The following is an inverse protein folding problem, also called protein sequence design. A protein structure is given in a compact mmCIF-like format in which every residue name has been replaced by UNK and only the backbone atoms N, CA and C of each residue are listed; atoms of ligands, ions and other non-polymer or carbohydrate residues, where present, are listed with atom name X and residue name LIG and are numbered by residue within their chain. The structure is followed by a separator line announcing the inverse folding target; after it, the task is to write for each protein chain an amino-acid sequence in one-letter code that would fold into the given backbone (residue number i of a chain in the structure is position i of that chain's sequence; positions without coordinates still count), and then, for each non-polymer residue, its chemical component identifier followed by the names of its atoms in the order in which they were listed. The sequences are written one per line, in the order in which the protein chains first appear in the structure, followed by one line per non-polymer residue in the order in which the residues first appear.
data_IF_795147823587
#
_entry.id   IF_795147823587
#
_cell.length_a   1.000
_cell.length_b   1.000
_cell.length_c   1.000
_cell.angle_alpha   90.00
_cell.angle_beta   90.00
_cell.angle_gamma   90.00
#
_symmetry.space_group_name_H-M   'P 1'
#
loop_
_entity.id
_entity.type
_entity.pdbx_description
1 polymer ?
#
# COMPACT_ATOMS: atom_id res chain seq x y z
N UNK A 1 57.47 -50.75 37.93
CA UNK A 1 57.54 -49.82 38.39
C UNK A 1 56.65 -48.67 37.99
N UNK A 2 55.58 -48.19 38.06
CA UNK A 2 54.84 -47.33 37.64
C UNK A 2 55.29 -46.25 37.60
N UNK A 3 54.52 -45.68 36.23
CA UNK A 3 54.57 -43.73 35.61
C UNK A 3 53.89 -43.77 35.09
N UNK A 4 52.34 -43.52 35.80
CA UNK A 4 51.76 -42.66 35.86
C UNK A 4 51.04 -41.58 34.24
N UNK A 5 49.99 -41.71 34.13
CA UNK A 5 49.31 -41.67 32.54
C UNK A 5 48.58 -39.91 33.18
N UNK A 6 49.46 -39.07 32.58
CA UNK A 6 48.70 -37.57 32.78
C UNK A 6 46.88 -37.58 31.65
N UNK A 7 46.36 -37.88 32.65
CA UNK A 7 45.21 -37.87 31.73
C UNK A 7 44.58 -35.91 31.65
N UNK A 8 44.82 -35.67 30.15
CA UNK A 8 44.59 -34.23 29.66
C UNK A 8 43.51 -33.91 29.54
N UNK A 9 42.36 -33.51 30.62
CA UNK A 9 41.06 -32.78 29.93
C UNK A 9 41.21 -31.68 29.44
N UNK A 10 40.18 -31.81 28.17
CA UNK A 10 40.61 -31.11 26.82
C UNK A 10 38.85 -30.23 27.38
N UNK A 11 38.93 -28.93 27.64
CA UNK A 11 37.64 -28.36 27.97
C UNK A 11 37.44 -28.07 26.61
N UNK A 12 36.57 -28.55 25.73
CA UNK A 12 36.22 -28.62 24.58
C UNK A 12 35.10 -26.97 25.22
N UNK A 13 35.03 -26.07 25.16
CA UNK A 13 34.06 -24.64 25.58
C UNK A 13 33.09 -25.04 23.98
N UNK A 14 31.77 -25.40 24.40
CA UNK A 14 30.67 -25.00 23.23
C UNK A 14 30.47 -23.89 22.88
N UNK A 15 30.90 -23.80 21.42
CA UNK A 15 30.77 -22.55 20.45
C UNK A 15 29.02 -23.27 20.35
N UNK A 16 28.48 -22.23 21.43
CA UNK A 16 26.80 -22.03 21.09
C UNK A 16 26.50 -21.29 19.75
N UNK A 17 27.23 -21.48 18.81
CA UNK A 17 26.30 -20.90 17.76
C UNK A 17 24.59 -20.59 17.85
N UNK A 18 24.17 -19.19 18.75
CA UNK A 18 22.79 -19.20 19.15
C UNK A 18 22.02 -18.80 17.92
N UNK A 19 21.58 -19.50 17.08
CA UNK A 19 20.51 -18.88 16.10
C UNK A 19 20.32 -17.61 16.50
N UNK A 20 21.24 -16.84 16.60
CA UNK A 20 20.51 -14.94 15.69
C UNK A 20 19.59 -14.62 14.54
N UNK A 21 18.13 -14.84 14.52
CA UNK A 21 17.39 -15.18 13.46
C UNK A 21 17.96 -14.19 13.08
N UNK A 22 18.40 -14.16 12.06
CA UNK A 22 19.01 -13.29 10.57
C UNK A 22 17.39 -12.43 10.02
N UNK A 23 17.22 -11.48 10.68
CA UNK A 23 16.00 -10.70 10.19
C UNK A 23 16.53 -10.48 8.44
N UNK A 24 15.70 -11.47 7.50
CA UNK A 24 15.56 -11.13 6.02
C UNK A 24 16.03 -9.66 5.32
N UNK A 25 17.65 -9.48 5.35
CA UNK A 25 17.72 -8.55 4.31
C UNK A 25 16.93 -8.40 3.21
N UNK A 26 16.39 -7.21 2.84
CA UNK A 26 15.36 -6.52 1.95
C UNK A 26 16.50 -6.59 0.70
N UNK A 27 16.06 -7.45 -0.41
CA UNK A 27 16.76 -7.33 -1.39
C UNK A 27 16.21 -6.44 -2.53
N UNK A 28 16.88 -5.08 -3.32
CA UNK A 28 16.01 -4.37 -4.29
C UNK A 28 15.79 -5.29 -5.53
N UNK A 29 14.76 -4.99 -5.93
CA UNK A 29 14.06 -5.44 -6.95
C UNK A 29 14.63 -4.85 -8.39
N UNK A 30 14.95 -5.40 -9.57
CA UNK A 30 15.30 -4.56 -10.74
C UNK A 30 14.04 -4.18 -11.69
N UNK A 31 14.48 -3.06 -12.25
CA UNK A 31 13.40 -2.63 -13.06
C UNK A 31 13.10 -3.17 -14.15
N UNK A 32 11.98 -3.74 -14.35
CA UNK A 32 11.52 -5.01 -15.90
C UNK A 32 10.46 -3.85 -16.59
N UNK A 33 11.48 -3.35 -17.88
CA UNK A 33 10.83 -2.33 -18.57
C UNK A 33 9.78 -2.91 -19.68
N UNK A 34 9.58 -4.73 -19.60
CA UNK A 34 8.50 -5.04 -20.16
C UNK A 34 7.08 -4.78 -19.22
N UNK A 35 7.09 -4.17 -18.41
CA UNK A 35 5.93 -4.21 -16.98
C UNK A 35 5.90 -2.55 -16.72
N UNK A 36 4.84 -2.12 -16.54
CA UNK A 36 4.07 -0.79 -16.06
C UNK A 36 5.15 -0.20 -14.91
N UNK A 37 5.17 1.19 -14.71
CA UNK A 37 5.76 1.46 -13.31
C UNK A 37 4.77 0.63 -12.23
N UNK A 38 3.63 0.91 -12.29
CA UNK A 38 3.06 0.27 -10.77
C UNK A 38 3.56 -0.82 -10.34
N UNK A 39 3.10 -1.86 -11.36
CA UNK A 39 3.45 -3.33 -11.70
C UNK A 39 5.33 -3.49 -10.88
N UNK A 40 6.35 -2.48 -11.02
CA UNK A 40 7.45 -2.55 -10.78
C UNK A 40 7.67 -2.07 -9.42
N UNK A 41 6.46 -0.97 -9.08
CA UNK A 41 6.86 -0.52 -7.55
C UNK A 41 5.98 -1.78 -6.66
N UNK A 42 4.89 -2.16 -6.83
CA UNK A 42 3.85 -3.52 -6.43
C UNK A 42 4.86 -4.29 -6.52
N UNK A 43 5.51 -5.28 -7.09
CA UNK A 43 6.41 -6.27 -7.09
C UNK A 43 7.55 -5.58 -6.33
N UNK A 44 7.75 -5.02 -6.33
CA UNK A 44 9.42 -4.28 -5.24
C UNK A 44 8.80 -4.33 -3.67
N UNK A 45 7.38 -4.00 -3.28
CA UNK A 45 7.01 -3.79 -2.02
C UNK A 45 6.63 -5.03 -1.86
N UNK A 46 6.96 -6.31 -2.51
CA UNK A 46 6.54 -7.73 -2.10
C UNK A 46 5.50 -8.32 -2.75
N UNK A 47 4.55 -7.13 -3.65
CA UNK A 47 3.01 -8.28 -4.02
C UNK A 47 3.54 -8.56 -5.43
N UNK A 48 3.77 -10.11 -4.76
CA UNK A 48 4.27 -10.86 -5.76
C UNK A 48 3.07 -11.68 -6.62
N UNK A 49 1.65 -12.12 -6.08
CA UNK A 49 0.65 -12.67 -6.49
C UNK A 49 -0.44 -12.15 -6.82
N UNK A 50 -1.45 -12.47 -7.44
CA UNK A 50 -2.49 -11.67 -8.05
C UNK A 50 -2.15 -10.03 -8.74
N UNK A 51 -1.46 -9.94 -9.07
CA UNK A 51 -1.15 -8.54 -9.83
C UNK A 51 -0.48 -8.83 -10.88
N UNK A 52 -0.89 -8.26 -12.18
CA UNK A 52 -0.50 -8.37 -13.93
C UNK A 52 -0.56 -6.82 -14.28
N UNK A 53 0.15 -6.71 -15.40
CA UNK A 53 -0.38 -5.55 -15.86
C UNK A 53 -1.37 -6.21 -17.17
N UNK A 54 -2.01 -5.42 -17.70
CA UNK A 54 -3.05 -5.56 -19.24
C UNK A 54 -1.89 -4.53 -19.99
N UNK A 55 -2.00 -5.30 -20.63
CA UNK A 55 -1.61 -5.22 -22.49
C UNK A 55 -2.57 -4.06 -23.13
N UNK A 56 -2.46 -3.06 -23.31
CA UNK A 56 -3.22 -2.30 -24.26
C UNK A 56 -2.78 -1.62 -25.98
N UNK A 57 -3.14 -2.09 -26.28
CA UNK A 57 -2.56 -1.41 -27.58
C UNK A 57 -2.29 0.30 -27.50
N UNK A 58 -0.97 0.57 -28.36
CA UNK A 58 -0.31 2.28 -28.30
C UNK A 58 -1.27 2.80 -28.39
N UNK A 59 -2.22 3.17 -29.51
CA UNK A 59 -2.76 4.06 -29.62
C UNK A 59 -4.39 4.42 -28.73
N UNK A 60 -4.53 3.38 -27.98
CA UNK A 60 -5.31 3.80 -26.95
C UNK A 60 -4.61 4.18 -26.06
N UNK A 61 -3.20 3.70 -25.81
CA UNK A 61 -2.50 4.07 -24.52
C UNK A 61 -1.96 5.23 -24.51
N UNK A 62 -1.70 5.96 -25.56
CA UNK A 62 -1.47 7.34 -26.27
C UNK A 62 -2.65 8.04 -26.36
N UNK A 63 -3.99 7.65 -26.48
CA UNK A 63 -5.35 8.51 -25.73
C UNK A 63 -5.24 8.72 -24.56
N UNK A 64 -4.75 7.88 -23.57
CA UNK A 64 -4.67 7.90 -22.48
C UNK A 64 -3.99 8.53 -21.66
N UNK A 65 -2.88 9.06 -22.36
CA UNK A 65 -1.40 9.66 -21.63
C UNK A 65 -1.80 10.98 -22.43
N UNK A 66 -2.07 11.41 -23.44
CA UNK A 66 -1.57 12.75 -23.62
C UNK A 66 -2.55 13.41 -23.22
N UNK A 67 -3.76 13.35 -22.79
CA UNK A 67 -4.60 14.22 -21.72
C UNK A 67 -3.78 14.05 -20.50
N UNK A 68 -2.83 14.58 -20.21
CA UNK A 68 -1.92 15.02 -18.51
C UNK A 68 -2.86 14.80 -17.67
N UNK A 69 -4.08 15.22 -17.99
CA UNK A 69 -5.57 15.70 -16.86
C UNK A 69 -6.17 14.33 -16.97
N UNK A 70 -6.01 12.95 -17.17
CA UNK A 70 -6.82 11.88 -17.95
C UNK A 70 -6.51 10.85 -16.79
N UNK A 71 -4.97 10.54 -16.54
CA UNK A 71 -4.98 9.71 -15.45
C UNK A 71 -5.25 9.81 -13.87
N UNK A 72 -5.87 10.81 -13.39
CA UNK A 72 -5.90 11.29 -12.50
C UNK A 72 -7.50 12.09 -12.61
N UNK A 73 -8.21 12.22 -13.58
CA UNK A 73 -9.33 12.81 -13.86
C UNK A 73 -9.82 11.72 -14.38
N UNK A 74 -9.29 10.70 -14.59
CA UNK A 74 -10.37 9.22 -15.56
C UNK A 74 -10.90 8.49 -14.02
N UNK A 75 -9.37 8.49 -13.06
CA UNK A 75 -10.01 7.72 -11.73
C UNK A 75 -10.40 8.69 -10.45
N UNK A 76 -10.69 9.96 -10.55
CA UNK A 76 -11.05 11.20 -9.68
C UNK A 76 -12.22 11.26 -10.18
N UNK A 77 -12.74 10.85 -11.78
CA UNK A 77 -14.49 11.62 -11.68
C UNK A 77 -15.02 10.01 -11.89
N UNK A 78 -14.70 9.10 -11.93
CA UNK A 78 -15.80 7.89 -11.61
C UNK A 78 -15.90 7.07 -13.19
N UNK A 79 -15.45 8.08 -13.79
CA UNK A 79 -15.75 7.19 -15.42
C UNK A 79 -15.25 6.45 -16.12
N UNK A 80 -15.63 4.97 -15.53
CA UNK A 80 -15.44 3.97 -15.62
C UNK A 80 -16.86 3.03 -15.93
N UNK A 81 -18.08 3.67 -16.39
CA UNK A 81 -18.83 3.19 -17.06
C UNK A 81 -18.50 2.40 -18.01
N UNK A 82 -18.35 1.26 -18.70
CA UNK A 82 -17.75 0.48 -19.93
C UNK A 82 -19.04 1.23 -21.15
N UNK A 83 -20.11 1.92 -20.83
CA UNK A 83 -21.21 2.08 -21.65
C UNK A 83 -20.99 3.36 -22.68
N UNK A 84 -19.99 4.06 -22.68
CA UNK A 84 -19.79 5.13 -23.85
C UNK A 84 -19.15 5.14 -24.72
N UNK A 85 -20.35 4.03 -25.77
CA UNK A 85 -20.04 4.30 -27.48
C UNK A 85 -18.78 4.35 -28.49
N UNK A 86 -17.76 4.10 -27.79
CA UNK A 86 -16.46 3.48 -28.34
C UNK A 86 -15.40 3.11 -27.99
N UNK A 87 -15.68 2.30 -26.92
CA UNK A 87 -14.42 1.46 -26.32
C UNK A 87 -14.63 0.00 -25.98
N UNK A 88 -15.05 -0.45 -27.39
CA UNK A 88 -15.70 -1.90 -27.38
C UNK A 88 -14.37 -2.92 -27.38
N UNK A 89 -13.44 -2.65 -27.68
CA UNK A 89 -12.17 -3.34 -27.35
C UNK A 89 -11.46 -3.79 -26.17
N UNK A 90 -12.03 -3.06 -25.32
CA UNK A 90 -11.40 -2.61 -23.73
C UNK A 90 -12.21 -4.50 -23.20
N UNK A 91 -13.67 -4.82 -23.61
CA UNK A 91 -13.97 -5.85 -23.55
C UNK A 91 -12.88 -7.01 -23.44
N UNK A 92 -11.95 -6.87 -24.36
CA UNK A 92 -10.95 -8.25 -24.28
C UNK A 92 -9.30 -7.77 -22.88
N UNK A 93 -9.28 -6.68 -22.89
CA UNK A 93 -8.41 -5.87 -22.04
C UNK A 93 -9.01 -6.49 -20.06
N UNK A 94 -10.22 -6.22 -20.43
CA UNK A 94 -11.42 -6.38 -19.16
C UNK A 94 -11.41 -8.40 -18.52
N UNK A 95 -11.16 -8.79 -19.38
CA UNK A 95 -11.16 -9.92 -19.39
C UNK A 95 -9.60 -10.63 -18.55
N UNK A 96 -8.82 -9.51 -18.80
CA UNK A 96 -7.37 -10.18 -18.03
C UNK A 96 -7.36 -8.87 -16.77
N UNK A 97 -8.02 -8.14 -17.15
CA UNK A 97 -8.65 -7.88 -15.53
C UNK A 97 -9.55 -8.60 -14.76
N UNK A 98 -10.39 -9.37 -14.85
CA UNK A 98 -11.16 -9.85 -14.43
C UNK A 98 -10.75 -11.05 -13.67
N UNK A 99 -9.21 -12.03 -14.08
CA UNK A 99 -8.01 -12.74 -13.29
C UNK A 99 -7.37 -12.04 -12.27
N UNK A 100 -7.81 -11.27 -12.22
CA UNK A 100 -6.68 -10.22 -10.32
C UNK A 100 -7.52 -10.46 -9.41
N UNK A 101 -8.52 -10.83 -9.37
CA UNK A 101 -9.66 -10.77 -8.15
C UNK A 101 -9.98 -12.86 -7.89
N UNK A 102 -8.92 -13.66 -8.71
CA UNK A 102 -9.46 -15.24 -8.25
C UNK A 102 -8.28 -15.25 -7.54
N UNK A 103 -8.84 -15.13 -5.94
CA UNK A 103 -8.46 -15.53 -4.89
C UNK A 103 -8.29 -15.34 -3.56
N UNK A 104 -8.88 -15.70 -2.56
CA UNK A 104 -8.98 -15.67 -0.87
C UNK A 104 -7.33 -15.35 -1.12
N UNK A 105 -6.58 -14.74 -0.24
CA UNK A 105 -5.15 -14.45 0.00
C UNK A 105 -4.15 -14.13 -1.29
N UNK A 106 -4.79 -13.84 -2.41
CA UNK A 106 -3.45 -12.84 -3.31
C UNK A 106 -3.27 -11.61 -2.29
N UNK A 107 -1.99 -11.18 -3.48
CA UNK A 107 -1.29 -10.51 -2.43
C UNK A 107 -1.79 -8.65 -3.60
N UNK A 108 -2.37 -9.14 -4.65
CA UNK A 108 -3.09 -8.57 -5.40
C UNK A 108 -4.50 -7.54 -5.24
N UNK A 109 -5.27 -8.85 -4.19
CA UNK A 109 -6.47 -8.62 -3.66
C UNK A 109 -7.01 -7.92 -2.50
N UNK A 110 -5.76 -7.04 -2.03
CA UNK A 110 -6.25 -6.04 -0.92
C UNK A 110 -4.93 -5.33 -0.99
N UNK A 111 -5.74 -3.68 -0.80
CA UNK A 111 -4.68 -2.68 -0.48
C UNK A 111 -3.58 -2.96 0.25
N UNK A 112 -2.31 -2.08 0.00
CA UNK A 112 -1.25 -2.25 0.41
C UNK A 112 -0.45 -0.92 0.44
N UNK A 113 -0.08 -0.63 1.87
CA UNK A 113 1.26 0.40 2.16
C UNK A 113 2.63 0.23 1.81
N UNK A 114 3.08 0.59 1.04
CA UNK A 114 4.25 0.01 0.59
C UNK A 114 5.76 1.35 0.85
N UNK A 115 6.54 1.29 1.49
CA UNK A 115 7.58 2.38 1.43
C UNK A 115 9.03 1.86 1.33
N UNK A 116 10.34 3.08 1.54
CA UNK A 116 11.85 3.01 1.60
C UNK A 116 12.23 3.86 2.22
N UNK A 117 12.28 3.94 3.18
CA UNK A 117 12.43 5.35 4.28
C UNK A 117 14.21 4.73 4.46
N UNK A 118 14.96 6.58 3.79
CA UNK A 118 16.11 6.43 3.84
C UNK A 118 16.77 6.04 4.98
N UNK A 119 18.14 5.08 5.45
CA UNK A 119 18.58 5.00 6.21
C UNK A 119 18.91 6.30 7.47
N UNK A 120 19.33 7.51 6.60
CA UNK A 120 19.48 8.38 7.11
C UNK A 120 18.51 9.02 7.88
N UNK A 121 17.51 8.58 7.52
CA UNK A 121 15.97 9.23 8.29
C UNK A 121 15.40 8.48 9.93
N UNK A 122 16.39 6.99 10.32
CA UNK A 122 16.47 6.74 11.05
C UNK A 122 17.19 5.80 11.80
N UNK A 123 17.42 5.40 13.28
CA UNK A 123 18.64 4.77 13.72
C UNK A 123 18.81 3.00 13.78
N UNK A 124 17.04 2.56 13.51
CA UNK A 124 16.92 1.65 13.83
C UNK A 124 15.23 0.86 13.21
N UNK A 125 15.39 -0.46 12.29
CA UNK A 125 13.74 -0.80 12.53
C UNK A 125 12.71 -0.35 13.00
N UNK A 126 12.75 -0.36 14.65
CA UNK A 126 11.68 0.20 15.06
C UNK A 126 11.70 1.73 15.18
N UNK A 127 12.70 2.36 15.53
CA UNK A 127 12.81 3.83 14.71
C UNK A 127 11.88 4.47 13.97
N UNK A 128 12.44 3.70 12.45
CA UNK A 128 11.42 3.55 11.27
C UNK A 128 10.29 3.56 11.28
N UNK A 129 10.01 2.54 12.11
CA UNK A 129 8.59 1.78 11.74
C UNK A 129 7.53 3.35 12.87
N UNK A 130 8.40 3.57 14.00
CA UNK A 130 7.93 5.02 14.56
C UNK A 130 7.50 6.19 13.64
N UNK A 131 8.68 6.34 13.31
CA UNK A 131 8.83 7.38 12.23
C UNK A 131 7.82 7.38 10.46
N UNK A 132 7.73 6.07 10.50
CA UNK A 132 6.96 6.08 9.32
C UNK A 132 5.14 6.20 9.91
N UNK A 133 4.67 5.57 11.03
CA UNK A 133 3.59 5.44 11.72
C UNK A 133 3.39 7.23 11.83
N UNK A 134 4.44 7.80 12.15
CA UNK A 134 4.15 9.63 12.35
C UNK A 134 3.75 10.39 11.15
N UNK A 135 4.60 9.46 10.02
CA UNK A 135 4.51 10.48 8.52
C UNK A 135 2.58 10.04 8.39
N UNK A 136 2.25 8.85 8.24
CA UNK A 136 1.21 8.33 8.26
C UNK A 136 0.45 9.08 8.60
N UNK A 137 0.34 9.41 10.40
CA UNK A 137 -0.86 10.15 10.84
C UNK A 137 -0.94 11.22 10.59
N UNK A 138 -0.01 11.97 10.32
CA UNK A 138 0.23 13.77 9.55
C UNK A 138 -0.36 13.50 8.21
N UNK A 139 -0.48 12.66 7.23
CA UNK A 139 -0.71 12.21 6.28
C UNK A 139 -2.41 12.50 6.07
N UNK A 140 -3.08 11.30 7.17
CA UNK A 140 -4.31 10.75 7.31
C UNK A 140 -4.95 12.04 8.00
N UNK A 141 -4.34 13.06 9.27
CA UNK A 141 -5.08 14.17 9.70
C UNK A 141 -5.02 15.28 8.68
N UNK A 142 -3.63 15.52 7.93
CA UNK A 142 -3.99 16.69 6.97
C UNK A 142 -5.06 16.47 5.67
N UNK A 143 -5.11 15.50 5.53
CA UNK A 143 -5.62 15.18 4.26
C UNK A 143 -7.20 14.91 4.78
N UNK A 144 -8.00 14.75 5.50
CA UNK A 144 -9.23 14.85 6.45
C UNK A 144 -9.56 16.39 6.63
N UNK A 145 -8.62 16.76 7.45
CA UNK A 145 -8.77 18.49 7.08
C UNK A 145 -8.60 19.20 6.38
N UNK A 146 -8.25 18.96 5.55
CA UNK A 146 -8.42 19.67 4.19
C UNK A 146 -9.71 19.44 3.02
N UNK A 147 -10.00 18.06 3.27
CA UNK A 147 -11.46 17.51 2.76
C UNK A 147 -12.33 18.30 3.71
N UNK A 148 -12.07 18.97 5.02
CA UNK A 148 -13.45 19.65 5.66
C UNK A 148 -14.12 18.10 6.95
N UNK A 149 -13.45 17.13 6.36
CA UNK A 149 -14.01 16.32 7.66
C UNK A 149 -13.45 16.34 9.44
N UNK A 150 -14.26 16.14 9.96
CA UNK A 150 -13.34 15.79 11.67
C UNK A 150 -13.28 14.49 11.79
N UNK A 151 -12.10 14.38 12.43
CA UNK A 151 -11.85 12.85 12.60
C UNK A 151 -11.62 12.95 14.37
N UNK A 152 -10.98 11.59 14.93
CA UNK A 152 -10.77 11.27 16.34
C UNK A 152 -10.13 9.59 16.06
N UNK A 153 -8.61 9.76 16.44
CA UNK A 153 -7.77 8.49 16.87
C UNK A 153 -8.58 7.92 17.84
N UNK A 154 -8.48 6.74 17.68
CA UNK A 154 -9.36 5.79 18.43
C UNK A 154 -8.27 4.56 18.89
N UNK A 155 -7.80 4.29 18.13
CA UNK A 155 -6.40 3.38 18.68
C UNK A 155 -5.05 3.84 17.96
N UNK A 156 -3.96 3.65 18.56
CA UNK A 156 -2.77 3.78 18.09
C UNK A 156 -2.15 3.00 19.37
N UNK A 157 -1.40 1.78 18.37
CA UNK A 157 -0.64 0.48 19.66
C UNK A 157 -0.10 0.11 18.32
N UNK A 158 1.08 -0.28 18.94
CA UNK A 158 1.94 -1.17 17.69
C UNK A 158 1.75 -1.31 16.41
N UNK A 159 2.00 -0.27 15.54
CA UNK A 159 1.56 -0.13 14.39
C UNK A 159 0.66 0.47 13.74
N UNK A 160 -0.43 -0.29 14.27
CA UNK A 160 -1.92 -0.18 14.17
C UNK A 160 -2.55 1.22 14.68
N UNK A 161 -3.12 1.96 13.75
CA UNK A 161 -3.81 2.77 13.73
C UNK A 161 -5.10 2.92 13.19
N UNK A 162 -6.11 3.59 13.92
CA UNK A 162 -7.40 2.98 14.05
C UNK A 162 -7.95 4.67 14.00
N UNK A 163 -8.96 5.74 12.89
CA UNK A 163 -9.63 6.61 12.73
C UNK A 163 -10.51 6.54 12.45
N UNK A 164 -11.50 7.07 12.98
CA UNK A 164 -13.03 7.78 13.24
C UNK A 164 -12.73 9.19 12.04
N UNK A 165 -13.83 8.83 11.18
CA UNK A 165 -13.79 10.22 10.58
C UNK A 165 -15.26 10.70 10.46
N UNK A 166 -15.88 12.04 10.65
CA UNK A 166 -17.09 12.15 10.05
C UNK A 166 -17.39 13.55 9.84
N UNK A 167 -18.40 13.60 8.92
CA UNK A 167 -18.77 14.78 7.80
C UNK A 167 -19.98 14.29 7.37
N UNK A 168 -20.92 15.42 7.93
CA UNK A 168 -22.81 15.39 7.68
C UNK A 168 -22.81 15.22 5.77
N UNK A 169 -22.22 16.07 5.21
CA UNK A 169 -22.13 15.77 3.73
C UNK A 169 -21.58 14.49 2.66
N UNK A 170 -21.35 13.59 3.42
CA UNK A 170 -20.88 12.40 3.07
C UNK A 170 -21.57 10.81 3.98
N UNK A 171 -22.71 11.27 5.02
CA UNK A 171 -23.23 10.36 5.65
C UNK A 171 -22.28 9.88 6.65
N UNK A 172 -21.37 10.04 7.38
CA UNK A 172 -20.41 9.94 7.99
C UNK A 172 -21.09 10.46 9.08
N UNK A 173 -21.60 9.67 10.43
CA UNK A 173 -21.73 10.65 11.63
C UNK A 173 -21.00 10.51 12.70
N UNK A 174 -20.88 11.56 13.72
CA UNK A 174 -20.76 11.18 15.33
C UNK A 174 -20.53 10.19 15.79
N UNK A 175 -19.95 9.80 16.32
CA UNK A 175 -20.23 8.65 17.48
C UNK A 175 -20.74 8.98 18.76
N UNK A 176 -21.85 8.49 18.88
CA UNK A 176 -22.84 8.77 20.37
C UNK A 176 -23.07 7.73 20.99
N UNK A 177 -22.96 7.70 22.07
CA UNK A 177 -22.02 6.70 23.13
C UNK A 177 -24.19 6.00 23.45
N UNK A 178 -24.01 4.68 23.23
CA UNK A 178 -25.96 3.88 23.20
C UNK A 178 -26.35 4.17 22.07
N UNK A 179 -26.23 5.05 21.16
CA UNK A 179 -26.91 4.94 20.05
C UNK A 179 -26.05 4.69 18.50
N UNK A 180 -25.01 4.81 18.02
CA UNK A 180 -24.01 4.98 17.21
C UNK A 180 -23.76 3.33 17.49
N UNK A 181 -23.58 2.58 16.01
CA UNK A 181 -23.54 1.15 15.94
C UNK A 181 -22.02 1.46 15.12
N UNK A 182 -21.02 0.44 15.24
CA UNK A 182 -19.69 0.50 14.41
C UNK A 182 -19.91 0.65 13.19
N UNK A 183 -20.84 -0.25 12.61
CA UNK A 183 -20.91 -0.12 11.19
C UNK A 183 -21.51 0.76 10.69
N UNK A 184 -21.99 1.81 11.43
CA UNK A 184 -22.72 2.98 10.73
C UNK A 184 -21.28 3.79 10.42
N UNK A 185 -20.15 4.02 11.15
CA UNK A 185 -18.74 4.99 11.31
C UNK A 185 -18.00 5.24 9.86
N UNK A 186 -18.17 6.12 9.57
CA UNK A 186 -16.67 6.17 8.49
C UNK A 186 -15.13 5.75 9.44
N UNK A 187 -14.35 4.94 8.58
CA UNK A 187 -13.14 4.85 9.38
C UNK A 187 -12.14 4.83 8.12
N UNK A 188 -10.55 4.68 8.87
CA UNK A 188 -9.34 4.50 8.49
C UNK A 188 -8.69 4.09 9.20
N UNK A 189 -8.20 2.58 9.19
CA UNK A 189 -7.54 1.55 9.62
C UNK A 189 -5.99 1.49 8.82
N UNK A 190 -4.94 1.54 9.51
CA UNK A 190 -3.63 1.25 8.90
C UNK A 190 -2.96 0.17 9.95
N UNK A 191 -2.06 -0.04 9.02
CA UNK A 191 -0.86 -1.53 9.90
C UNK A 191 -0.13 -1.24 9.44
N UNK A 192 1.52 -0.87 9.96
CA UNK A 192 2.62 -0.51 9.79
C UNK A 192 3.35 -1.27 10.53
N UNK A 193 4.38 -2.72 9.71
CA UNK A 193 5.02 -3.49 10.55
C UNK A 193 6.46 -3.26 10.61
N UNK A 194 7.18 -3.61 11.30
CA UNK A 194 8.27 -3.23 11.58
C UNK A 194 9.07 -3.79 10.31
N UNK A 195 9.77 -2.57 9.63
CA UNK A 195 10.44 -2.81 8.01
C UNK A 195 12.22 -3.53 8.37
N UNK A 196 11.96 -3.96 7.25
CA UNK A 196 13.52 -4.81 6.92
C UNK A 196 14.44 -3.75 6.42
N UNK A 197 15.40 -3.82 7.11
CA UNK A 197 16.90 -2.91 6.17
C UNK A 197 17.05 -4.04 5.10
N UNK A 198 17.44 -3.18 3.83
CA UNK A 198 18.19 -3.20 3.07
C UNK A 198 18.18 -2.24 1.68
N UNK A 199 18.42 -2.21 0.46
CA UNK A 199 18.60 -1.55 -0.67
C UNK A 199 17.43 -0.97 -1.31
N UNK A 200 16.67 0.56 -1.48
CA UNK A 200 16.06 1.44 -1.64
C UNK A 200 16.16 0.52 -3.45
N UNK A 201 15.21 0.13 -4.27
CA UNK A 201 14.99 0.26 -6.00
C UNK A 201 15.34 0.89 -6.45
N UNK A 202 16.29 1.22 -7.54
CA UNK A 202 17.27 2.27 -7.80
C UNK A 202 15.58 3.61 -8.69
N UNK A 203 14.96 3.06 -9.14
CA UNK A 203 13.54 3.75 -9.68
C UNK A 203 12.75 4.28 -8.27
N UNK A 204 13.04 4.18 -7.72
CA UNK A 204 12.34 4.80 -6.35
C UNK A 204 12.36 6.39 -6.15
N UNK A 205 11.94 7.26 -6.09
CA UNK A 205 12.58 8.46 -6.09
C UNK A 205 12.31 8.72 -4.76
N UNK A 206 13.66 9.87 -4.37
CA UNK A 206 13.76 10.38 -2.93
C UNK A 206 14.72 9.62 -2.24
N UNK A 207 15.19 8.60 -2.30
CA UNK A 207 15.79 6.87 -1.88
C UNK A 207 16.77 6.78 -2.61
N UNK A 208 18.44 6.07 -2.24
CA UNK A 208 18.97 5.77 -2.81
C UNK A 208 19.99 5.07 -1.92
N UNK A 209 20.41 3.97 -2.22
CA UNK A 209 21.23 2.96 -1.46
C UNK A 209 20.36 2.36 0.03
N UNK A 210 20.78 1.97 0.73
CA UNK A 210 20.90 1.88 1.99
C UNK A 210 19.38 2.41 2.44
N UNK A 211 17.98 1.47 2.80
CA UNK A 211 16.69 1.36 3.33
C UNK A 211 16.43 0.72 4.38
N UNK A 212 15.16 1.29 5.07
CA UNK A 212 14.28 0.25 5.55
C UNK A 212 13.30 0.67 4.93
N UNK A 213 12.87 -1.18 4.40
CA UNK A 213 11.81 -1.36 3.40
C UNK A 213 10.61 -1.52 3.85
N UNK A 214 9.17 -1.21 3.80
CA UNK A 214 8.00 -1.38 4.13
C UNK A 214 7.34 -1.83 3.25
N UNK A 215 7.39 -3.41 3.55
CA UNK A 215 6.80 -4.32 2.20
C UNK A 215 5.37 -5.13 2.88
N UNK A 216 4.68 -5.14 1.93
CA UNK A 216 3.24 -5.62 1.87
C UNK A 216 2.97 -7.41 1.39
N UNK A 217 4.44 -8.12 1.33
CA UNK A 217 3.98 -9.46 0.56
C UNK A 217 4.21 -10.76 1.76
N UNK A 218 3.94 -10.17 2.62
CA UNK A 218 3.50 -11.10 3.71
C UNK A 218 2.56 -11.42 4.33
N UNK A 219 1.85 -12.72 4.24
CA UNK A 219 0.13 -12.96 4.41
C UNK A 219 -0.94 -12.44 5.44
N UNK A 220 -0.02 -12.45 6.66
CA UNK A 220 -0.96 -11.78 7.56
C UNK A 220 0.06 -10.44 8.25
N UNK A 221 1.14 -10.48 8.51
CA UNK A 221 1.61 -9.37 9.06
C UNK A 221 2.12 -8.37 7.90
N UNK A 222 1.66 -7.44 7.25
CA UNK A 222 1.49 -6.67 5.90
C UNK A 222 1.11 -4.99 6.39
N UNK A 223 1.64 -3.89 5.56
CA UNK A 223 1.20 -2.90 6.15
C UNK A 223 0.21 -2.33 5.15
N UNK A 224 -0.67 -1.83 5.14
CA UNK A 224 -1.66 -1.65 4.90
C UNK A 224 -2.35 -0.38 5.11
N UNK A 225 -3.39 0.14 4.65
CA UNK A 225 -4.43 1.22 5.06
C UNK A 225 -5.82 1.21 4.16
N UNK A 226 -6.93 1.35 5.12
CA UNK A 226 -8.34 0.84 4.71
C UNK A 226 -9.27 2.13 4.98
N UNK A 227 -9.78 2.93 3.90
CA UNK A 227 -11.06 3.50 4.33
C UNK A 227 -11.91 2.98 4.05
N UNK A 228 -13.04 2.85 5.14
CA UNK A 228 -13.98 2.24 4.58
C UNK A 228 -15.08 3.34 5.43
N UNK A 229 -16.31 3.33 4.45
CA UNK A 229 -17.54 3.84 4.92
C UNK A 229 -18.16 3.10 5.81
N UNK A 230 -19.27 3.79 6.12
CA UNK A 230 -20.45 3.66 7.04
C UNK A 230 -21.36 2.84 6.62
N UNK A 231 -22.51 1.78 6.95
CA UNK A 231 -23.32 1.18 5.97
C UNK A 231 -24.15 1.89 5.01
N UNK A 232 -24.55 3.19 5.42
CA UNK A 232 -25.27 4.81 5.10
C UNK A 232 -24.45 5.58 4.76
N UNK A 233 -23.21 5.75 4.79
CA UNK A 233 -21.82 6.48 4.13
C UNK A 233 -22.10 6.43 3.02
N UNK A 234 -21.05 7.56 2.36
CA UNK A 234 -20.64 7.78 0.89
C UNK A 234 -20.00 8.91 0.56
N UNK A 235 -18.59 8.61 1.98
CA UNK A 235 -17.44 9.28 1.43
C UNK A 235 -16.61 9.05 0.16
N UNK A 236 -16.29 9.98 -0.63
CA UNK A 236 -15.56 9.67 -1.65
C UNK A 236 -13.73 8.70 -1.12
N UNK A 237 -14.01 7.70 -0.92
CA UNK A 237 -13.17 6.88 -0.51
C UNK A 237 -11.75 7.42 -1.34
N UNK A 238 -11.92 7.01 -3.06
CA UNK A 238 -10.95 7.61 -3.88
C UNK A 238 -10.20 8.83 -3.23
N UNK A 239 -10.78 9.88 -3.20
CA UNK A 239 -10.12 11.63 -2.85
C UNK A 239 -9.73 11.15 -1.65
N UNK A 240 -10.07 10.49 -0.31
CA UNK A 240 -9.63 10.67 0.67
C UNK A 240 -7.80 9.63 0.34
N UNK A 241 -8.09 9.12 -0.13
CA UNK A 241 -6.99 8.05 -0.43
C UNK A 241 -5.92 8.87 -1.26
N UNK A 242 -6.21 9.67 -2.66
CA UNK A 242 -5.05 10.29 -2.90
C UNK A 242 -4.95 11.65 -2.15
N UNK A 243 -5.50 12.01 -1.09
CA UNK A 243 -5.13 13.34 -0.22
C UNK A 243 -4.22 12.42 0.27
N UNK A 244 -4.08 11.07 0.55
CA UNK A 244 -3.18 11.04 1.87
C UNK A 244 -1.78 10.73 1.33
N UNK A 245 -1.82 10.00 0.01
CA UNK A 245 -0.82 9.88 -0.70
C UNK A 245 -0.31 11.08 -1.37
N UNK A 246 -1.26 11.94 -1.67
CA UNK A 246 -0.44 13.16 -1.75
C UNK A 246 0.61 13.81 -0.48
N UNK A 247 0.02 13.61 0.89
CA UNK A 247 1.30 13.93 1.73
C UNK A 247 1.73 13.18 2.65
N UNK A 248 2.03 11.56 2.23
CA UNK A 248 2.68 10.89 2.05
C UNK A 248 4.24 11.21 1.34
N UNK A 249 5.50 11.00 2.15
CA UNK A 249 6.84 10.95 2.34
C UNK A 249 6.92 10.45 0.64
N UNK A 250 7.70 11.49 -0.19
CA UNK A 250 8.12 11.13 -1.66
C UNK A 250 8.23 9.32 -2.22
N UNK A 251 8.86 8.37 -0.99
CA UNK A 251 9.32 7.36 -1.06
C UNK A 251 8.01 6.56 -0.04
N UNK A 252 7.17 6.63 -0.48
CA UNK A 252 5.89 5.87 0.49
C UNK A 252 4.49 6.19 -0.76
N UNK A 253 3.89 5.00 -0.99
CA UNK A 253 3.01 4.61 -1.97
C UNK A 253 1.99 3.83 -1.76
N UNK A 254 0.73 3.91 -1.97
CA UNK A 254 -0.31 3.22 -1.82
C UNK A 254 -0.70 2.47 -2.45
N UNK A 255 -0.38 1.10 -2.83
CA UNK A 255 -1.29 -0.08 -3.80
C UNK A 255 -3.30 -0.11 -3.23
N UNK A 256 -3.69 0.20 -4.50
CA UNK A 256 -5.63 0.14 -4.27
C UNK A 256 -5.62 -1.62 -5.10
N UNK A 257 -6.54 -2.04 -4.50
CA UNK A 257 -6.78 -3.51 -4.89
C UNK A 257 -8.37 -3.15 -5.88
N UNK A 258 -8.49 -4.52 -6.57
CA UNK A 258 -9.97 -4.28 -7.36
C UNK A 258 -10.79 -4.25 -6.54
N UNK A 259 -12.47 -3.52 -6.47
CA UNK A 259 -13.16 -3.59 -5.68
C UNK A 259 -12.92 -3.42 -4.49
N UNK A 260 -11.88 -2.49 -4.37
CA UNK A 260 -11.86 -2.10 -2.80
C UNK A 260 -12.18 -0.40 -2.20
N UNK A 261 -12.46 0.67 -3.29
CA UNK A 261 -12.45 1.58 -3.58
C UNK A 261 -13.83 1.87 -3.95
N UNK A 262 -14.16 2.76 -3.28
CA UNK A 262 -15.65 3.10 -4.04
C UNK A 262 -16.17 4.70 -3.91
N UNK A 263 -16.25 5.11 -5.33
CA UNK A 263 -16.38 6.18 -6.01
C UNK A 263 -17.52 7.28 -5.30
N UNK A 264 -17.94 8.26 -5.63
CA UNK A 264 -18.93 9.07 -5.14
C UNK A 264 -19.93 8.46 -5.98
N UNK A 265 -20.09 8.01 -6.65
CA UNK A 265 -21.59 7.49 -7.49
C UNK A 265 -21.60 6.43 -6.77
N UNK A 266 -20.91 5.49 -5.88
CA UNK A 266 -20.82 4.19 -5.21
C UNK A 266 -20.86 3.34 -6.15
N UNK A 267 -20.13 3.23 -7.13
CA UNK A 267 -19.59 2.56 -8.18
C UNK A 267 -18.16 2.22 -7.34
N UNK A 268 -18.06 0.77 -7.35
CA UNK A 268 -16.51 0.36 -7.22
C UNK A 268 -15.41 0.28 -8.24
N UNK A 269 -14.19 0.66 -8.11
CA UNK A 269 -12.98 0.22 -8.88
C UNK A 269 -12.96 -0.62 -9.30
N UNK A 270 -12.95 -0.94 -10.56
CA UNK A 270 -13.00 -2.61 -10.94
C UNK A 270 -11.40 -3.04 -10.99
N UNK A 271 -10.47 -2.35 -11.04
CA UNK A 271 -9.21 -2.52 -11.29
C UNK A 271 -8.21 -1.71 -10.62
N UNK A 272 -6.66 -2.18 -10.39
CA UNK A 272 -5.72 -1.77 -9.62
C UNK A 272 -5.19 -0.61 -10.00
N UNK A 273 -4.50 -0.31 -8.96
CA UNK A 273 -3.95 0.84 -9.19
C UNK A 273 -3.11 1.81 -8.06
N UNK A 274 -1.75 1.85 -7.86
CA UNK A 274 -0.99 2.58 -7.20
C UNK A 274 -1.24 4.15 -7.57
N UNK A 275 -1.17 4.62 -6.06
CA UNK A 275 -0.77 6.19 -6.23
C UNK A 275 0.48 6.26 -5.32
N UNK A 276 0.94 7.38 -6.27
CA UNK A 276 1.95 8.29 -5.50
C UNK A 276 1.77 9.78 -5.54
N UNK A 277 2.16 10.58 -4.62
CA UNK A 277 1.98 11.77 -4.58
C UNK A 277 0.46 12.21 -4.84
N UNK A 278 -0.71 11.22 -4.87
CA UNK A 278 -1.79 11.52 -5.00
C UNK A 278 -1.98 11.09 -6.57
N UNK A 279 -1.20 11.21 -7.51
CA UNK A 279 -1.16 10.59 -8.48
C UNK A 279 -1.34 9.20 -8.80
N UNK A 280 -2.70 8.64 -9.93
CA UNK A 280 -2.76 7.21 -10.02
C UNK A 280 -1.57 6.90 -11.11
N UNK A 281 -0.78 5.51 -10.60
CA UNK A 281 0.20 4.75 -11.54
C UNK A 281 -0.90 3.98 -11.70
N UNK A 282 -1.06 3.33 -13.35
CA UNK A 282 -1.77 2.07 -13.69
C UNK A 282 -1.01 0.69 -14.22
N UNK A 283 -1.71 -0.16 -13.88
CA UNK A 283 -1.26 -1.52 -14.24
C UNK A 283 -1.37 -1.91 -15.68
N UNK A 284 -0.96 -0.57 -16.73
CA UNK A 284 -0.93 -1.09 -17.85
C UNK A 284 0.61 -0.76 -18.62
N UNK A 285 0.28 -1.62 -19.75
CA UNK A 285 1.59 -1.30 -20.45
C UNK A 285 1.30 -1.70 -22.07
N UNK A 286 1.97 -1.12 -22.68
CA UNK A 286 1.70 -0.90 -24.37
C UNK A 286 2.07 -2.16 -25.19
N UNK A 287 0.97 -2.70 -25.53
CA UNK A 287 1.35 -3.89 -26.69
C UNK A 287 2.29 -3.59 -28.27
#
# INVERSE_FOLDING_TARGET
MNKILLATTALCVTALSGCASTSARYEPVAYRTDHSRAFNIAEAGGLKTGIQDASVPRDQLERLTDTKTFGAAYVLSGYISPSVGGLSDWQGGLVNLANWAIGPKQHGARNSLIAWMPTSEAASPTDAQAKFISHVKISVESSLTELGAQFTLLYDKDGNLTYQFYKTEWGCPTWINGKSKVSDMCSIKVRVVEPSRGTAPAFIPGVQGDAYAFTSGHETQFNFINVKNGAASHAPEQAVYAKISQSLPIWGFIYLAPNEVTLESGDKVQFPYLLEKGKPELFVYPS
#
